data_IF_319614792059
#
_entry.id   IF_319614792059
#
_cell.length_a   1.000
_cell.length_b   1.000
_cell.length_c   1.000
_cell.angle_alpha   90.00
_cell.angle_beta   90.00
_cell.angle_gamma   90.00
#
_symmetry.space_group_name_H-M   'P 1'
#
loop_
_entity.id
_entity.type
_entity.pdbx_description
1 polymer ?
#
# COMPACT_ATOMS: atom_id res chain seq x y z
N UNK A 1 27.55 17.76 24.33
CA UNK A 1 26.90 16.78 23.28
C UNK A 1 26.31 17.35 22.16
N UNK A 2 27.42 17.01 21.01
CA UNK A 2 27.12 17.58 19.45
C UNK A 2 26.23 16.19 19.01
N UNK A 3 25.10 16.41 18.18
CA UNK A 3 24.52 15.75 16.84
C UNK A 3 25.08 14.83 15.94
N UNK A 4 25.45 14.50 16.60
CA UNK A 4 26.49 13.54 15.92
C UNK A 4 26.57 11.79 16.81
N UNK A 5 25.94 12.17 17.81
CA UNK A 5 26.18 10.76 18.58
C UNK A 5 24.83 10.03 18.45
N UNK A 6 23.91 10.38 17.51
CA UNK A 6 22.12 10.16 17.70
C UNK A 6 22.25 9.13 16.31
N UNK A 7 23.47 9.16 15.62
CA UNK A 7 22.92 8.84 14.48
C UNK A 7 23.52 7.32 13.91
N UNK A 8 23.74 6.42 14.87
CA UNK A 8 24.20 4.90 15.45
C UNK A 8 23.76 4.42 15.70
N UNK A 9 22.52 4.68 16.27
CA UNK A 9 21.73 3.30 16.88
C UNK A 9 21.98 2.21 15.22
N UNK A 10 22.91 1.47 15.32
CA UNK A 10 22.54 0.05 14.64
C UNK A 10 21.28 -0.56 14.42
N UNK A 11 20.71 -0.22 13.45
CA UNK A 11 19.21 -1.06 13.47
C UNK A 11 19.14 -2.35 14.03
N UNK A 12 19.09 -3.24 15.24
CA UNK A 12 19.46 -4.46 15.54
C UNK A 12 18.02 -5.04 14.11
N UNK A 13 18.45 -5.52 13.69
CA UNK A 13 17.84 -6.70 12.69
C UNK A 13 17.46 -7.72 13.83
N UNK A 14 15.77 -8.56 14.06
CA UNK A 14 16.00 -9.17 14.49
C UNK A 14 14.89 -10.40 13.16
N UNK A 15 15.53 -11.52 13.40
CA UNK A 15 14.79 -12.45 12.34
C UNK A 15 14.30 -13.16 12.95
N UNK A 16 13.04 -14.06 12.13
CA UNK A 16 12.44 -15.30 13.00
C UNK A 16 12.34 -16.40 11.95
N UNK A 17 12.35 -17.55 11.87
CA UNK A 17 11.95 -18.81 11.22
C UNK A 17 10.75 -19.42 11.78
N UNK A 18 10.14 -20.10 10.88
CA UNK A 18 8.90 -20.88 11.38
C UNK A 18 8.74 -22.55 11.08
N UNK A 19 7.96 -23.25 11.60
CA UNK A 19 8.77 -24.54 11.06
C UNK A 19 6.91 -24.76 9.67
N UNK A 20 6.08 -23.67 9.58
CA UNK A 20 5.42 -23.85 8.94
C UNK A 20 4.83 -22.34 8.22
N UNK A 21 4.07 -22.29 7.19
CA UNK A 21 3.56 -20.99 7.04
C UNK A 21 2.58 -20.31 7.43
N UNK A 22 1.85 -21.35 7.85
CA UNK A 22 0.32 -20.89 8.97
C UNK A 22 0.98 -20.58 10.25
N UNK A 23 1.84 -20.83 10.60
CA UNK A 23 2.94 -20.44 12.21
C UNK A 23 3.25 -19.34 11.52
N UNK A 24 4.15 -18.70 10.46
CA UNK A 24 4.56 -16.84 10.28
C UNK A 24 3.35 -16.43 9.85
N UNK A 25 2.15 -17.20 9.12
CA UNK A 25 1.23 -16.01 9.02
C UNK A 25 0.44 -15.15 10.74
N UNK A 26 0.39 -16.50 11.29
CA UNK A 26 -0.10 -16.29 12.48
C UNK A 26 0.51 -15.22 13.30
N UNK A 27 1.87 -15.10 13.21
CA UNK A 27 2.72 -14.28 14.01
C UNK A 27 3.07 -12.95 13.50
N UNK A 28 2.56 -12.85 12.05
CA UNK A 28 2.73 -11.65 11.80
C UNK A 28 1.21 -10.98 10.91
N UNK A 29 0.28 -11.31 11.03
CA UNK A 29 -0.34 -11.01 10.14
C UNK A 29 -1.86 -10.96 11.07
N UNK A 30 -2.74 -12.00 11.94
CA UNK A 30 -3.44 -11.89 12.65
C UNK A 30 -3.16 -12.73 13.96
N UNK A 31 -2.74 -12.65 14.82
CA UNK A 31 -2.86 -13.52 16.11
C UNK A 31 -3.90 -12.42 17.33
N UNK A 32 -4.58 -13.53 17.74
CA UNK A 32 -5.40 -14.76 16.83
C UNK A 32 -6.47 -14.80 15.75
N UNK A 33 -6.05 -15.79 14.62
CA UNK A 33 -6.68 -15.41 13.28
C UNK A 33 -8.43 -15.47 13.67
N UNK A 34 -9.01 -15.60 14.73
CA UNK A 34 -10.36 -15.79 15.20
C UNK A 34 -11.08 -14.01 15.56
N UNK A 35 -9.77 -13.34 15.80
CA UNK A 35 -10.13 -11.89 16.40
C UNK A 35 -9.94 -10.81 15.44
N UNK A 36 -9.60 -10.85 14.31
CA UNK A 36 -8.91 -10.65 13.01
C UNK A 36 -8.62 -8.75 14.10
N UNK A 37 -8.00 -8.44 13.83
CA UNK A 37 -7.12 -6.84 13.80
C UNK A 37 -7.12 -5.97 12.90
N UNK A 38 -8.05 -6.18 11.64
CA UNK A 38 -8.51 -5.94 10.44
C UNK A 38 -10.00 -5.14 10.63
N UNK A 39 -9.49 -3.91 11.30
CA UNK A 39 -11.28 -3.13 12.12
C UNK A 39 -11.67 -2.55 10.84
N UNK A 40 -13.01 -2.96 10.82
CA UNK A 40 -14.43 -2.55 9.24
C UNK A 40 -14.54 -1.38 9.54
N UNK A 41 -14.96 -0.45 8.86
CA UNK A 41 -15.35 0.64 8.72
C UNK A 41 -14.44 1.97 9.48
N UNK A 42 -13.40 1.81 9.51
CA UNK A 42 -12.13 2.92 9.99
C UNK A 42 -11.44 3.57 9.00
N UNK A 43 -11.76 2.75 7.70
CA UNK A 43 -10.40 3.41 6.90
C UNK A 43 -11.53 3.12 5.17
N UNK A 44 -10.94 4.33 4.42
CA UNK A 44 -11.53 4.35 3.07
C UNK A 44 -10.36 3.91 2.28
N UNK A 45 -10.41 3.04 1.37
CA UNK A 45 -9.46 2.24 0.85
C UNK A 45 -9.19 2.60 -0.83
N UNK A 46 -7.95 3.25 -1.34
CA UNK A 46 -8.03 2.85 -3.16
C UNK A 46 -7.06 2.15 -3.27
N UNK A 47 -6.80 1.93 -4.03
CA UNK A 47 -5.09 1.06 -4.45
C UNK A 47 -4.98 1.07 -5.94
N UNK A 48 -4.06 0.82 -6.19
CA UNK A 48 -3.28 0.65 -7.72
C UNK A 48 -2.20 -0.30 -7.85
N UNK A 49 -1.96 -0.80 -8.81
CA UNK A 49 -0.71 -1.81 -9.13
C UNK A 49 0.44 -1.32 -9.85
N UNK A 50 1.64 -1.35 -9.32
CA UNK A 50 3.06 -0.92 -9.47
C UNK A 50 3.66 -1.51 -10.43
N UNK A 51 3.51 -1.31 -11.59
CA UNK A 51 4.67 -1.52 -12.59
C UNK A 51 5.96 -1.71 -11.89
N UNK A 52 6.79 -2.86 -12.46
CA UNK A 52 8.09 -2.95 -11.85
C UNK A 52 9.16 -2.14 -12.22
N UNK A 53 8.81 -1.40 -13.94
CA UNK A 53 9.90 -0.57 -14.28
C UNK A 53 9.62 0.83 -13.98
N UNK A 54 8.51 1.34 -13.19
CA UNK A 54 8.57 3.09 -13.11
C UNK A 54 8.61 2.66 -11.15
N UNK A 55 9.53 1.75 -10.82
CA UNK A 55 9.74 1.15 -9.72
C UNK A 55 11.07 2.45 -9.12
N UNK A 56 11.92 2.72 -9.57
CA UNK A 56 12.96 3.96 -9.28
C UNK A 56 12.46 5.21 -9.66
N UNK A 57 11.63 5.78 -10.07
CA UNK A 57 11.10 7.09 -10.13
C UNK A 57 9.91 7.38 -9.12
N UNK A 58 9.38 6.45 -8.84
CA UNK A 58 8.59 6.64 -7.19
C UNK A 58 8.74 7.34 -6.18
N UNK A 59 9.88 7.75 -5.45
CA UNK A 59 9.58 8.08 -4.15
C UNK A 59 9.37 9.15 -3.82
N UNK A 60 9.45 9.87 -4.96
CA UNK A 60 8.53 11.53 -4.57
C UNK A 60 6.97 10.92 -4.42
N UNK A 61 6.69 10.67 -5.51
CA UNK A 61 4.82 10.09 -5.28
C UNK A 61 4.60 9.53 -3.81
N UNK A 62 5.26 8.61 -3.57
CA UNK A 62 4.97 8.29 -2.07
C UNK A 62 5.47 9.23 -0.83
N UNK A 63 6.46 10.01 -1.23
CA UNK A 63 6.75 11.25 -0.11
C UNK A 63 5.39 11.94 0.21
N UNK A 64 4.80 12.18 -1.34
CA UNK A 64 3.63 13.39 -1.34
C UNK A 64 2.50 12.46 -0.81
N UNK A 65 2.17 11.42 -1.22
CA UNK A 65 1.63 10.19 -0.46
C UNK A 65 1.52 10.78 1.30
N UNK A 66 2.43 10.17 1.52
CA UNK A 66 2.79 10.23 3.60
C UNK A 66 2.48 12.03 3.59
N UNK A 67 2.97 12.92 3.33
CA UNK A 67 2.47 14.13 3.04
C UNK A 67 1.17 14.88 3.40
N UNK A 68 0.52 13.99 2.38
CA UNK A 68 -1.28 14.03 2.38
C UNK A 68 -1.72 13.11 3.36
N UNK A 69 -1.14 12.82 4.52
CA UNK A 69 -2.03 11.82 5.34
C UNK A 69 -2.09 10.22 5.20
N UNK A 70 -1.76 9.86 3.39
CA UNK A 70 -2.07 8.55 3.70
C UNK A 70 -1.35 7.51 3.57
N UNK A 71 -1.99 6.55 4.50
CA UNK A 71 -0.93 5.31 4.76
C UNK A 71 -1.12 3.99 3.63
N UNK A 72 0.38 4.06 3.34
CA UNK A 72 1.00 3.35 2.63
C UNK A 72 0.99 2.00 2.72
N UNK A 73 1.09 1.11 2.27
CA UNK A 73 1.03 -0.61 2.30
C UNK A 73 1.45 -0.98 1.15
N UNK A 74 2.58 -1.97 0.91
CA UNK A 74 2.74 -2.54 -0.24
C UNK A 74 2.82 -3.99 -0.01
N UNK A 75 2.01 -4.43 -0.80
CA UNK A 75 2.05 -6.23 -1.07
C UNK A 75 2.99 -6.41 -1.95
N UNK A 76 3.90 -6.74 -2.17
CA UNK A 76 5.13 -7.59 -2.96
C UNK A 76 4.71 -8.76 -3.29
N UNK A 77 4.26 -8.87 -4.80
CA UNK A 77 3.89 -10.11 -5.50
C UNK A 77 4.50 -10.23 -6.71
N UNK A 78 4.85 -11.86 -7.20
CA UNK A 78 5.58 -12.24 -8.41
C UNK A 78 4.48 -13.21 -8.91
N UNK A 79 3.22 -12.99 -9.47
CA UNK A 79 2.62 -13.90 -10.99
C UNK A 79 2.96 -13.69 -12.41
N UNK A 80 4.47 -13.48 -12.77
CA UNK A 80 4.75 -13.09 -14.18
C UNK A 80 4.39 -14.54 -14.70
N UNK A 81 4.66 -15.77 -13.99
CA UNK A 81 5.21 -17.42 -14.32
C UNK A 81 3.75 -18.03 -14.76
N UNK A 82 2.55 -17.53 -14.13
CA UNK A 82 1.26 -18.05 -14.05
C UNK A 82 0.10 -17.19 -14.80
N UNK A 83 0.12 -17.96 -15.62
CA UNK A 83 -1.15 -17.75 -16.81
C UNK A 83 -2.28 -18.58 -17.49
N UNK A 84 -2.94 -18.20 -18.79
CA UNK A 84 -3.88 -18.89 -19.27
C UNK A 84 -4.95 -18.12 -19.12
N UNK A 85 -6.05 -18.65 -20.17
CA UNK A 85 -7.48 -18.60 -20.29
C UNK A 85 -7.90 -18.25 -19.37
N UNK A 86 -7.81 -16.98 -18.71
CA UNK A 86 -8.73 -15.82 -17.58
C UNK A 86 -8.71 -14.43 -17.43
N UNK A 87 -9.66 -14.16 -16.44
CA UNK A 87 -10.22 -12.60 -16.97
C UNK A 87 -9.05 -11.49 -15.73
N UNK A 88 -7.89 -12.13 -15.05
CA UNK A 88 -7.13 -11.13 -14.64
C UNK A 88 -6.62 -10.21 -15.37
N UNK A 89 -6.78 -8.93 -14.83
CA UNK A 89 -5.86 -8.03 -15.55
C UNK A 89 -4.57 -7.93 -16.40
N UNK A 90 -3.96 -8.29 -17.17
CA UNK A 90 -2.88 -8.14 -18.05
C UNK A 90 -1.38 -7.89 -17.03
N UNK A 91 -1.57 -6.11 -16.64
CA UNK A 91 -1.11 -5.74 -15.62
C UNK A 91 -0.82 -6.37 -14.25
N UNK A 92 -0.84 -7.00 -13.91
CA UNK A 92 -0.62 -7.87 -13.31
C UNK A 92 0.61 -9.17 -12.97
N UNK A 93 0.80 -9.07 -13.99
CA UNK A 93 2.21 -9.67 -14.62
C UNK A 93 3.09 -8.47 -14.55
N UNK A 94 2.76 -7.64 -15.08
CA UNK A 94 3.72 -6.79 -15.04
C UNK A 94 4.33 -6.02 -13.18
N UNK A 95 3.40 -6.16 -12.66
CA UNK A 95 3.40 -4.85 -11.40
C UNK A 95 4.51 -6.15 -10.69
N UNK A 96 5.20 -5.32 -9.56
CA UNK A 96 5.75 -5.74 -8.30
C UNK A 96 5.53 -5.77 -7.13
N UNK A 97 4.38 -4.96 -6.87
CA UNK A 97 3.83 -4.40 -5.75
C UNK A 97 2.81 -3.89 -6.11
N UNK A 98 1.28 -4.53 -5.65
CA UNK A 98 0.03 -3.96 -4.84
C UNK A 98 0.22 -2.82 -3.95
N UNK A 99 -0.29 -1.73 -4.48
CA UNK A 99 -0.33 -1.00 -3.04
C UNK A 99 -2.34 -0.44 -2.35
N UNK A 100 -2.77 -0.86 -1.81
CA UNK A 100 -3.58 -0.17 -0.85
C UNK A 100 -2.89 1.12 -0.03
N UNK A 101 -3.62 1.86 -0.67
CA UNK A 101 -4.09 3.30 -0.29
C UNK A 101 -4.96 3.43 1.20
N UNK A 102 -4.62 4.05 2.27
CA UNK A 102 -5.50 4.47 3.10
C UNK A 102 -6.02 6.31 3.60
N UNK A 103 -6.97 6.24 3.45
CA UNK A 103 -7.19 7.41 4.90
C UNK A 103 -8.58 7.19 5.67
N UNK A 104 -8.45 7.82 6.81
CA UNK A 104 -9.32 7.44 8.00
C UNK A 104 -10.61 7.89 7.59
N UNK A 105 -11.16 7.00 8.54
CA UNK A 105 -12.66 7.13 8.53
C UNK A 105 -13.28 7.26 9.39
N UNK A 106 -13.99 7.71 10.18
CA UNK A 106 -15.79 7.74 11.16
C UNK A 106 -16.50 7.96 10.50
N UNK A 107 -18.13 6.94 11.39
CA UNK A 107 -19.26 7.40 10.92
C UNK A 107 -19.67 8.23 12.09
N UNK A 108 -18.74 8.99 12.74
CA UNK A 108 -19.28 10.21 14.10
C UNK A 108 -18.85 11.81 13.80
N UNK A 109 -18.35 11.77 12.52
CA UNK A 109 -18.35 13.01 11.69
C UNK A 109 -20.21 13.45 11.26
N UNK A 110 -19.92 14.60 10.81
CA UNK A 110 -21.10 15.51 9.87
C UNK A 110 -20.76 14.73 8.45
N UNK A 111 -22.12 14.22 7.84
CA UNK A 111 -22.11 13.72 6.50
C UNK A 111 -21.63 14.43 5.65
N UNK A 112 -21.48 15.74 5.46
CA UNK A 112 -20.65 16.48 4.40
C UNK A 112 -19.01 16.41 4.68
N UNK A 113 -18.88 16.00 5.74
CA UNK A 113 -16.90 15.81 6.00
C UNK A 113 -16.61 14.90 5.94
N UNK A 114 -17.80 13.65 5.54
CA UNK A 114 -17.54 12.32 4.86
C UNK A 114 -17.74 12.22 3.73
N UNK A 115 -18.39 13.01 3.27
CA UNK A 115 -18.37 13.11 1.59
C UNK A 115 -17.34 13.45 1.04
N UNK A 116 -16.50 14.98 1.89
CA UNK A 116 -15.29 15.69 1.81
C UNK A 116 -14.20 14.39 1.47
N UNK A 117 -14.14 13.67 2.48
CA UNK A 117 -13.05 12.78 2.64
C UNK A 117 -13.33 11.56 1.33
N UNK A 118 -14.26 11.06 1.33
CA UNK A 118 -14.22 10.50 0.04
C UNK A 118 -14.16 10.78 -1.39
N UNK A 119 -14.25 12.22 -1.34
CA UNK A 119 -13.80 12.93 -2.54
C UNK A 119 -12.57 12.76 -2.43
N UNK A 120 -11.74 13.73 -1.23
CA UNK A 120 -10.47 13.59 -1.46
C UNK A 120 -9.49 12.39 -1.74
N UNK A 121 -9.95 11.33 -1.03
CA UNK A 121 -9.48 9.98 -1.59
C UNK A 121 -9.11 9.66 -3.21
N UNK A 122 -10.60 10.11 -3.98
CA UNK A 122 -11.04 9.92 -5.20
C UNK A 122 -9.94 10.73 -6.00
N UNK A 123 -10.28 12.01 -5.44
CA UNK A 123 -10.11 13.45 -6.82
C UNK A 123 -8.60 13.72 -6.48
N UNK A 124 -8.36 13.76 -5.25
CA UNK A 124 -6.46 14.42 -4.76
C UNK A 124 -5.62 13.67 -4.59
N UNK A 125 -5.79 12.29 -4.04
CA UNK A 125 -4.78 11.28 -3.65
C UNK A 125 -4.82 10.17 -4.67
N UNK A 126 -6.07 10.34 -5.32
CA UNK A 126 -6.10 9.33 -6.56
C UNK A 126 -5.07 9.33 -7.85
N UNK A 127 -4.95 11.06 -7.95
CA UNK A 127 -4.22 10.96 -9.25
C UNK A 127 -2.44 11.19 -8.77
N UNK A 128 -2.52 11.50 -7.73
CA UNK A 128 -0.94 11.17 -7.47
C UNK A 128 -0.09 9.99 -7.41
N UNK A 129 -1.11 8.96 -7.44
CA UNK A 129 -0.34 7.77 -7.59
C UNK A 129 -0.42 7.50 -8.84
N UNK A 130 -1.48 7.88 -9.81
CA UNK A 130 -1.22 7.62 -10.84
C UNK A 130 -0.77 8.31 -11.78
N UNK A 131 -0.42 9.80 -11.73
CA UNK A 131 0.53 10.19 -12.14
C UNK A 131 2.02 9.97 -11.54
N UNK A 132 2.40 8.96 -10.68
CA UNK A 132 3.98 8.52 -10.54
C UNK A 132 3.44 7.17 -11.31
N UNK A 133 2.70 6.62 -11.27
CA UNK A 133 2.32 5.06 -12.32
C UNK A 133 1.96 5.67 -13.67
N UNK A 134 2.73 6.84 -14.60
CA UNK A 134 2.01 7.23 -15.71
C UNK A 134 2.24 6.10 -17.03
N UNK A 135 1.66 5.10 -17.05
CA UNK A 135 1.97 4.23 -18.11
C UNK A 135 1.35 5.16 -19.22
N UNK A 136 2.32 5.90 -19.70
CA UNK A 136 2.28 6.25 -21.24
C UNK A 136 1.04 5.87 -21.87
N UNK A 137 -0.23 6.33 -22.10
CA UNK A 137 -0.97 5.50 -22.87
C UNK A 137 -0.55 5.29 -24.12
N UNK A 138 -0.11 4.14 -24.44
CA UNK A 138 0.06 3.45 -26.03
C UNK A 138 -1.48 4.41 -26.52
N UNK A 139 -1.15 5.23 -27.25
CA UNK A 139 -2.57 5.49 -28.18
C UNK A 139 -3.25 4.62 -28.90
N UNK A 140 -4.37 4.13 -28.58
CA UNK A 140 -5.21 3.62 -29.71
C UNK A 140 -5.43 5.04 -30.18
#
# INVERSE_FOLDING_TARGET
>A
MTLSDKAKSEAEFNYAEFSSYHDHYNHYWESPILSGSAQVGTQLYRGRLIPRHILHGWGPAVRRLVVMGVTFKGIGLNVSRFGGANAALPQWRESIVHTPLTLPWSYERAFDDIIAQQDRITKEVQPVIEAGNAWRRRAL
#
